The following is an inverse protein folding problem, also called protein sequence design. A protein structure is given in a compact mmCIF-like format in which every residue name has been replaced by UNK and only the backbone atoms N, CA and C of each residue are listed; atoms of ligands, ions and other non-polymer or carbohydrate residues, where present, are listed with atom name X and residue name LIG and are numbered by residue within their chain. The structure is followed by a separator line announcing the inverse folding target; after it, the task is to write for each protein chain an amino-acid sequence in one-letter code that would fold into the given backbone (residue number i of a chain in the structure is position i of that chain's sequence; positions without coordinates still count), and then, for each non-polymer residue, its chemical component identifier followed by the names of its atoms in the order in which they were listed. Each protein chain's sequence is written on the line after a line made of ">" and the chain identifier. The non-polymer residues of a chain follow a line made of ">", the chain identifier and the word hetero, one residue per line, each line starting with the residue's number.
data_IF_843526842407
#
_entry.id   IF_843526842407
#
_cell.length_a   1.000
_cell.length_b   1.000
_cell.length_c   1.000
_cell.angle_alpha   90.00
_cell.angle_beta   90.00
_cell.angle_gamma   90.00
#
_symmetry.space_group_name_H-M   'P 1'
#
loop_
_entity.id
_entity.type
_entity.pdbx_description
1 polymer ?
#
# COMPACT_ATOMS: atom_id res chain seq x y z
N UNK A 1 27.84 11.68 7.72
CA UNK A 1 26.36 10.85 7.67
C UNK A 1 26.34 9.09 7.50
N UNK A 2 26.70 8.63 8.50
CA UNK A 2 26.78 7.29 8.59
C UNK A 2 25.64 6.71 9.09
N UNK A 3 25.03 5.97 7.99
CA UNK A 3 23.60 5.42 8.09
C UNK A 3 24.36 4.25 7.70
N UNK A 4 23.86 2.66 7.34
CA UNK A 4 24.09 1.62 6.80
C UNK A 4 22.89 2.56 5.39
N UNK A 5 23.89 2.11 4.53
CA UNK A 5 22.70 1.37 2.95
C UNK A 5 21.94 0.74 3.04
N UNK A 6 21.55 -0.07 3.21
CA UNK A 6 20.18 -0.49 3.58
C UNK A 6 19.25 0.24 4.25
N UNK A 7 19.38 1.02 5.40
CA UNK A 7 18.48 1.90 6.15
C UNK A 7 18.29 2.82 5.40
N UNK A 8 19.31 3.33 4.59
CA UNK A 8 18.85 4.80 3.44
C UNK A 8 18.26 3.88 2.62
N UNK A 9 18.33 2.75 1.55
CA UNK A 9 17.48 2.35 1.05
C UNK A 9 16.07 2.03 1.58
N UNK A 10 15.61 1.63 2.95
CA UNK A 10 14.42 1.01 3.96
C UNK A 10 13.90 2.85 3.59
N UNK A 11 14.44 3.96 4.11
CA UNK A 11 13.79 5.05 4.80
C UNK A 11 13.39 6.01 2.94
N UNK A 12 13.97 5.47 2.37
CA UNK A 12 13.56 6.07 0.59
C UNK A 12 12.48 5.28 0.52
N UNK A 13 12.12 3.97 0.39
CA UNK A 13 11.15 3.22 0.32
C UNK A 13 9.90 3.50 0.89
N UNK A 14 9.96 4.11 2.44
CA UNK A 14 9.25 4.52 3.28
C UNK A 14 8.91 6.14 3.20
N UNK A 15 9.49 6.84 2.37
CA UNK A 15 9.37 8.29 2.26
C UNK A 15 8.32 8.72 0.75
N UNK A 16 8.66 7.19 -0.67
CA UNK A 16 8.34 7.15 -1.72
C UNK A 16 6.36 7.28 -1.57
N UNK A 17 6.41 7.81 -2.49
CA UNK A 17 4.75 8.16 -3.24
C UNK A 17 4.48 6.22 -3.84
N UNK A 18 5.35 6.11 -4.95
CA UNK A 18 5.58 5.40 -5.77
C UNK A 18 7.29 4.80 -5.84
N UNK A 19 6.98 3.14 -6.39
CA UNK A 19 8.31 2.78 -6.76
C UNK A 19 8.28 1.95 -7.95
N UNK A 20 9.33 2.41 -8.93
CA UNK A 20 8.92 1.58 -10.05
C UNK A 20 10.20 0.32 -9.89
N UNK A 21 9.43 -1.00 -10.84
CA UNK A 21 10.11 -2.41 -10.51
C UNK A 21 10.51 -2.40 -12.09
N UNK A 22 11.78 -2.50 -12.77
CA UNK A 22 12.38 -2.47 -13.84
C UNK A 22 12.83 -4.19 -13.89
N UNK A 23 11.68 -4.76 -14.28
CA UNK A 23 11.55 -6.28 -14.55
C UNK A 23 12.75 -6.42 -16.04
N UNK A 24 13.36 -7.41 -15.31
CA UNK A 24 14.82 -7.81 -16.56
C UNK A 24 15.41 -9.38 -15.68
N UNK A 25 15.84 -9.85 -16.36
CA UNK A 25 16.39 -11.26 -15.26
C UNK A 25 17.68 -10.82 -14.56
N UNK A 26 18.58 -9.61 -14.73
CA UNK A 26 19.34 -9.14 -14.05
C UNK A 26 18.91 -8.79 -12.57
N UNK A 27 17.69 -8.27 -12.84
CA UNK A 27 16.89 -7.43 -11.61
C UNK A 27 16.21 -8.61 -10.96
N UNK A 28 15.89 -9.58 -11.57
CA UNK A 28 15.13 -11.04 -10.53
C UNK A 28 16.24 -11.39 -10.14
N UNK A 29 17.78 -11.64 -10.35
CA UNK A 29 19.37 -12.42 -9.99
C UNK A 29 19.44 -11.37 -8.58
N UNK A 30 19.40 -9.77 -8.60
CA UNK A 30 19.52 -9.24 -7.16
C UNK A 30 19.24 -9.73 -5.92
N UNK A 31 19.98 -9.93 -5.50
CA UNK A 31 19.39 -9.60 -3.60
C UNK A 31 18.79 -8.74 -3.44
N UNK A 32 19.52 -7.73 -3.18
CA UNK A 32 19.01 -6.41 -3.26
C UNK A 32 17.79 -5.61 -3.72
N UNK A 33 17.80 -5.71 -5.04
CA UNK A 33 16.24 -5.42 -5.71
C UNK A 33 15.27 -6.53 -5.19
N UNK A 34 15.47 -7.80 -4.89
CA UNK A 34 14.31 -8.68 -4.31
C UNK A 34 13.84 -7.35 -3.04
N UNK A 35 15.24 -7.62 -1.82
CA UNK A 35 14.61 -7.15 -0.73
C UNK A 35 13.72 -5.90 -0.73
N UNK A 36 14.46 -4.84 -1.70
CA UNK A 36 14.04 -3.69 -2.04
C UNK A 36 12.45 -3.95 -2.72
N UNK A 37 12.09 -4.76 -3.33
CA UNK A 37 10.82 -5.06 -3.58
C UNK A 37 9.69 -5.69 -2.54
N UNK A 38 10.34 -6.55 -2.30
CA UNK A 38 9.48 -7.31 -0.86
C UNK A 38 9.18 -6.57 -0.07
N UNK A 39 10.32 -5.79 0.10
CA UNK A 39 10.17 -4.55 1.01
C UNK A 39 8.79 -3.14 1.16
N UNK A 40 8.92 -2.74 -0.68
CA UNK A 40 7.96 -2.05 -0.98
C UNK A 40 6.36 -2.91 -1.13
N UNK A 41 6.46 -3.85 -1.18
CA UNK A 41 5.54 -4.83 -1.52
C UNK A 41 4.65 -4.94 0.02
N UNK A 42 5.47 -5.07 0.60
CA UNK A 42 4.77 -5.11 2.59
C UNK A 42 4.63 -3.94 3.01
N UNK A 43 5.23 -2.85 2.35
CA UNK A 43 4.89 -1.52 3.40
C UNK A 43 3.56 -0.69 1.98
N UNK A 44 2.79 -1.55 1.42
CA UNK A 44 1.68 -1.66 0.63
C UNK A 44 2.41 -0.27 -0.41
N UNK A 45 3.56 0.29 -0.97
CA UNK A 45 3.90 1.32 -1.72
C UNK A 45 2.92 0.92 -3.11
N UNK A 46 3.04 1.97 -4.08
CA UNK A 46 2.39 1.92 -5.09
C UNK A 46 3.50 1.68 -5.92
N UNK A 47 3.44 0.56 -7.01
CA UNK A 47 4.74 -0.08 -7.72
C UNK A 47 3.62 -0.01 -8.87
N UNK A 48 4.91 0.51 -9.59
CA UNK A 48 4.32 0.61 -11.14
C UNK A 48 5.36 -0.73 -11.72
N UNK A 49 5.20 -1.83 -12.09
CA UNK A 49 6.21 -2.96 -12.97
C UNK A 49 6.49 -2.07 -14.54
N UNK A 50 7.79 -1.85 -14.89
CA UNK A 50 8.28 -1.92 -16.66
C UNK A 50 8.80 -2.84 -16.78
N UNK A 51 8.50 -3.60 -17.68
CA UNK A 51 9.16 -4.68 -18.60
C UNK A 51 10.45 -4.00 -19.26
N UNK A 52 11.61 -4.44 -18.87
CA UNK A 52 12.68 -3.47 -19.51
C UNK A 52 13.64 -4.51 -20.77
N UNK A 53 13.61 -6.06 -20.37
CA UNK A 53 14.15 -6.64 -21.20
C UNK A 53 12.96 -7.72 -22.37
N UNK A 54 13.32 -7.66 -23.59
CA UNK A 54 12.50 -8.33 -24.67
C UNK A 54 11.87 -9.84 -23.91
N UNK A 55 10.49 -9.98 -24.25
CA UNK A 55 9.82 -11.22 -24.47
C UNK A 55 10.48 -11.64 -22.48
N UNK A 56 10.70 -10.56 -21.94
CA UNK A 56 10.66 -11.01 -20.16
C UNK A 56 9.26 -11.42 -19.70
N UNK A 57 9.19 -12.59 -18.68
CA UNK A 57 8.20 -12.75 -18.44
C UNK A 57 8.40 -12.73 -16.67
N UNK A 58 7.51 -12.05 -15.39
CA UNK A 58 7.99 -12.54 -14.35
C UNK A 58 7.63 -13.41 -13.81
N UNK A 59 8.45 -14.76 -13.00
CA UNK A 59 8.26 -15.50 -12.30
C UNK A 59 8.33 -15.79 -10.86
N UNK A 60 7.85 -16.71 -10.44
CA UNK A 60 7.97 -16.92 -8.87
C UNK A 60 7.82 -15.51 -7.80
N UNK A 61 8.31 -15.34 -7.23
CA UNK A 61 8.43 -14.12 -5.64
C UNK A 61 7.89 -12.52 -6.95
N UNK A 62 8.53 -12.59 -8.32
CA UNK A 62 8.90 -11.43 -8.89
C UNK A 62 7.17 -11.40 -9.43
N UNK A 63 6.53 -12.44 -10.02
CA UNK A 63 5.71 -12.68 -10.38
C UNK A 63 4.33 -12.40 -9.18
N UNK A 64 4.98 -12.82 -8.17
CA UNK A 64 3.53 -12.71 -7.37
C UNK A 64 3.53 -11.20 -6.96
N UNK A 65 4.51 -10.06 -6.46
CA UNK A 65 4.54 -9.38 -6.49
C UNK A 65 3.84 -7.89 -7.48
N UNK A 66 3.93 -8.83 -8.49
CA UNK A 66 3.82 -7.46 -9.97
C UNK A 66 2.69 -8.40 -10.72
N UNK A 67 1.46 -9.70 -10.07
CA UNK A 67 0.39 -9.97 -10.67
C UNK A 67 -0.73 -9.11 -10.67
N UNK A 68 -0.76 -8.14 -9.65
CA UNK A 68 -1.97 -7.12 -9.54
C UNK A 68 -1.83 -6.11 -10.51
N UNK A 69 -1.03 -5.71 -10.87
CA UNK A 69 -0.31 -4.40 -11.23
C UNK A 69 -0.60 -4.33 -12.70
N UNK A 70 -0.32 -3.05 -13.28
CA UNK A 70 -0.35 -2.55 -14.54
C UNK A 70 0.91 -2.19 -14.95
N UNK A 71 1.54 -3.20 -16.08
CA UNK A 71 2.86 -2.83 -16.35
C UNK A 71 2.87 -2.02 -17.51
N UNK A 72 4.34 -1.36 -17.63
CA UNK A 72 4.45 -0.17 -18.73
C UNK A 72 5.47 -1.37 -19.45
N UNK A 73 5.20 -1.68 -21.17
CA UNK A 73 6.27 -2.44 -21.83
C UNK A 73 7.49 -1.57 -22.56
N UNK A 74 8.52 -1.18 -22.53
CA UNK A 74 9.50 -0.54 -23.18
C UNK A 74 9.73 -1.26 -24.35
N UNK A 75 9.65 -2.85 -23.96
CA UNK A 75 10.52 -3.47 -25.43
C UNK A 75 9.32 -4.17 -26.35
N UNK A 76 8.50 -3.62 -26.42
CA UNK A 76 7.04 -3.93 -27.32
C UNK A 76 6.97 -2.35 -28.55
N UNK A 77 6.91 -1.48 -27.67
CA UNK A 77 6.63 -0.22 -28.54
C UNK A 77 7.94 0.82 -28.03
N UNK A 78 7.91 2.04 -29.21
CA UNK A 78 8.83 2.82 -29.16
C UNK A 78 8.82 3.46 -28.04
N UNK A 79 10.49 4.08 -27.58
CA UNK A 79 10.24 4.31 -26.20
C UNK A 79 9.48 5.51 -25.67
N UNK A 80 9.34 6.83 -26.57
CA UNK A 80 8.90 8.13 -26.24
C UNK A 80 7.03 7.58 -25.93
N UNK A 81 6.31 6.43 -27.10
CA UNK A 81 5.34 6.09 -26.35
C UNK A 81 5.04 4.77 -25.45
N UNK A 82 6.03 4.39 -24.89
CA UNK A 82 5.98 3.64 -23.61
C UNK A 82 6.48 5.15 -22.44
N UNK A 83 7.13 5.50 -22.64
CA UNK A 83 7.34 7.23 -21.82
C UNK A 83 5.85 7.66 -21.56
N UNK A 84 5.47 8.00 -22.56
CA UNK A 84 4.10 8.72 -22.23
C UNK A 84 3.21 7.69 -21.82
N UNK A 85 3.00 6.68 -22.07
CA UNK A 85 1.89 5.54 -21.20
C UNK A 85 2.61 5.62 -19.53
N UNK A 86 3.92 5.97 -19.56
CA UNK A 86 4.04 5.55 -17.95
C UNK A 86 3.64 6.85 -17.15
N UNK A 87 3.86 7.99 -17.97
CA UNK A 87 3.54 9.43 -17.56
C UNK A 87 2.32 9.49 -17.33
N UNK A 88 1.38 9.23 -18.43
CA UNK A 88 -0.16 9.19 -18.15
C UNK A 88 -0.72 7.97 -16.59
N UNK A 89 0.33 7.24 -16.63
CA UNK A 89 -0.21 6.15 -15.06
C UNK A 89 -0.03 7.45 -14.12
N UNK A 90 1.14 7.81 -13.89
CA UNK A 90 1.75 8.40 -12.83
C UNK A 90 0.98 9.63 -12.60
N UNK A 91 0.39 10.46 -13.71
CA UNK A 91 -0.75 11.05 -13.35
C UNK A 91 -1.54 11.02 -12.89
N UNK A 92 -2.32 9.75 -13.20
CA UNK A 92 -3.38 9.11 -13.01
C UNK A 92 -3.64 9.00 -11.80
N UNK A 93 -2.41 8.01 -10.90
CA UNK A 93 -2.49 8.07 -9.57
C UNK A 93 -2.66 8.93 -8.72
N UNK A 94 -1.63 10.40 -8.99
CA UNK A 94 -1.40 11.39 -8.19
C UNK A 94 -2.67 11.99 -7.87
N UNK A 95 -3.74 12.12 -9.26
CA UNK A 95 -5.20 12.21 -9.02
C UNK A 95 -5.98 11.97 -8.01
N UNK A 96 -5.65 10.34 -8.16
CA UNK A 96 -6.66 9.75 -7.30
C UNK A 96 -5.80 9.60 -5.85
N UNK A 97 -4.80 10.13 -5.59
CA UNK A 97 -4.03 9.63 -4.37
C UNK A 97 -4.63 11.11 -3.69
N UNK A 98 -4.99 12.60 -4.59
CA UNK A 98 -5.35 13.83 -4.07
C UNK A 98 -6.63 13.80 -3.79
N UNK A 99 -7.81 12.76 -4.40
CA UNK A 99 -9.05 12.77 -4.06
C UNK A 99 -9.14 12.11 -2.56
N UNK A 100 -8.73 11.03 -2.60
CA UNK A 100 -8.95 10.04 -1.36
C UNK A 100 -8.44 11.08 0.12
N UNK A 101 -7.58 12.07 -0.18
CA UNK A 101 -7.51 13.00 0.82
C UNK A 101 -8.07 14.06 1.26
N UNK A 102 -9.21 14.45 0.14
CA UNK A 102 -10.00 15.42 0.22
C UNK A 102 -11.46 14.85 0.98
N UNK A 103 -11.70 13.64 0.54
CA UNK A 103 -13.04 12.98 0.43
C UNK A 103 -12.88 12.01 2.70
N UNK A 104 -11.45 12.00 3.14
CA UNK A 104 -11.37 11.71 4.16
C UNK A 104 -11.49 12.81 5.22
N UNK A 105 -11.63 14.53 4.70
CA UNK A 105 -11.40 15.02 5.70
C UNK A 105 -12.94 15.21 5.82
N UNK A 106 -14.30 15.10 5.05
CA UNK A 106 -15.46 15.46 5.07
C UNK A 106 -16.22 14.93 6.36
N UNK A 107 -15.65 13.76 6.33
CA UNK A 107 -16.29 12.59 7.21
C UNK A 107 -16.38 13.49 9.63
N UNK A 108 -15.41 13.94 9.22
CA UNK A 108 -14.56 13.94 10.96
C UNK A 108 -15.69 15.42 11.42
N UNK A 109 -16.14 15.94 10.40
CA UNK A 109 -16.77 17.22 11.36
C UNK A 109 -18.46 17.29 10.96
N UNK A 110 -19.01 15.90 10.33
CA UNK A 110 -20.92 15.31 10.59
C UNK A 110 -21.62 15.00 11.93
N UNK A 111 -20.12 14.10 12.68
CA UNK A 111 -20.41 13.49 14.27
C UNK A 111 -20.49 14.51 15.34
N UNK A 112 -19.84 15.62 15.23
CA UNK A 112 -20.05 16.05 16.28
C UNK A 112 -21.21 17.75 16.63
N UNK A 113 -22.35 17.29 15.68
CA UNK A 113 -23.22 18.66 15.52
C UNK A 113 -24.46 18.19 15.59
N UNK A 114 -24.74 16.42 16.39
CA UNK A 114 -25.85 15.77 16.66
C UNK A 114 -25.63 15.55 18.00
N UNK A 115 -24.79 15.97 19.08
CA UNK A 115 -24.84 15.58 20.35
C UNK A 115 -24.99 17.06 22.09
N UNK A 116 -25.92 17.98 21.20
CA UNK A 116 -26.27 19.44 22.02
C UNK A 116 -27.44 19.80 21.29
N UNK A 117 -29.15 19.01 21.70
CA UNK A 117 -30.25 19.89 22.17
C UNK A 117 -30.94 18.86 22.29
N UNK A 118 -31.27 19.04 23.76
CA UNK A 118 -32.65 18.39 24.10
C UNK A 118 -33.13 17.25 24.48
N UNK A 119 -33.03 16.87 25.84
CA UNK A 119 -34.22 17.25 26.96
C UNK A 119 -34.17 16.11 28.15
N UNK A 120 -34.20 16.84 29.41
CA UNK A 120 -34.60 15.83 30.87
C UNK A 120 -35.95 15.31 30.37
N UNK A 121 -35.90 14.40 30.82
CA UNK A 121 -37.22 13.87 31.76
C UNK A 121 -37.17 12.40 31.93
N UNK A 122 -37.12 11.83 33.17
CA UNK A 122 -37.65 11.04 33.91
C UNK A 122 -37.78 9.70 33.52
N UNK A 123 -37.89 8.69 34.29
CA UNK A 123 -38.83 7.19 34.85
C UNK A 123 -38.81 5.94 34.29
N UNK A 124 -37.80 5.13 35.13
CA UNK A 124 -38.21 4.05 35.20
C UNK A 124 -37.57 3.04 34.53
N UNK A 125 -37.00 1.72 35.41
CA UNK A 125 -37.39 -0.14 35.29
C UNK A 125 -36.01 -0.33 34.59
N UNK A 126 -34.80 -0.41 35.50
CA UNK A 126 -34.55 -1.76 36.51
C UNK A 126 -34.13 -2.92 35.93
N UNK A 127 -33.10 -3.22 36.37
CA UNK A 127 -32.38 -4.72 36.02
C UNK A 127 -31.76 -5.14 34.70
N UNK A 128 -30.69 -5.74 34.40
CA UNK A 128 -29.55 -6.74 35.53
C UNK A 128 -28.20 -6.80 34.59
N UNK A 129 -27.32 -7.30 35.92
CA UNK A 129 -26.29 -7.54 35.16
C UNK A 129 -25.94 -8.72 34.73
N UNK A 130 -24.57 -8.76 33.94
CA UNK A 130 -23.63 -10.08 33.85
C UNK A 130 -22.44 -9.75 33.41
N UNK A 131 -21.40 -9.69 34.48
CA UNK A 131 -20.13 -9.92 34.49
C UNK A 131 -19.55 -11.72 33.65
N UNK A 132 -18.17 -12.07 32.72
CA UNK A 132 -18.53 -13.21 33.26
C UNK A 132 -17.27 -13.13 32.40
N UNK A 133 -15.81 -12.75 33.51
CA UNK A 133 -14.68 -13.23 33.27
C UNK A 133 -14.47 -14.77 33.84
N UNK A 134 -13.25 -15.30 33.56
CA UNK A 134 -12.69 -16.30 33.91
C UNK A 134 -12.20 -17.48 33.06
N UNK A 135 -11.28 -17.72 32.35
CA UNK A 135 -9.83 -17.81 32.74
C UNK A 135 -9.56 -19.69 32.83
N UNK A 136 -8.91 -20.32 32.24
CA UNK A 136 -7.65 -21.09 32.60
C UNK A 136 -8.04 -22.47 31.93
N UNK A 137 -6.58 -22.48 31.05
CA UNK A 137 -5.40 -24.02 30.81
C UNK A 137 -5.93 -25.34 30.72
N UNK A 138 -4.77 -25.86 30.23
CA UNK A 138 -4.35 -27.04 30.07
C UNK A 138 -4.96 -28.21 28.95
N UNK A 139 -4.32 -28.88 28.10
CA UNK A 139 -3.03 -29.56 27.86
C UNK A 139 -2.62 -30.05 26.27
N UNK A 140 -1.33 -30.09 26.33
CA UNK A 140 -0.66 -30.85 26.21
C UNK A 140 -0.73 -32.53 25.08
N UNK A 141 -0.56 -32.61 24.39
CA UNK A 141 0.08 -33.85 23.62
C UNK A 141 0.79 -32.66 22.09
#
# INVERSE_FOLDING_TARGET
>A
MYGSTLQSMATAIELSDMVFICMSNPYKQSAYCRSEAEYAYTRQRHIIPLVMEKKYRPDGWLGIICASKMYVDFTKTDYEQALQKLISQIQLYRQRTSINTLSSSTIKDKKNEILTHDNKTSAAVKIQENTCDEQTQVEKF
#
